data_IF_338836617818
#
_entry.id   IF_338836617818
#
_cell.length_a   1.000
_cell.length_b   1.000
_cell.length_c   1.000
_cell.angle_alpha   90.00
_cell.angle_beta   90.00
_cell.angle_gamma   90.00
#
_symmetry.space_group_name_H-M   'P 1'
#
loop_
_entity.id
_entity.type
_entity.pdbx_description
1 polymer ?
#
# COMPACT_ATOMS: atom_id res chain seq x y z
N UNK A 1 -21.05 -6.21 -15.78
CA UNK A 1 -20.08 -6.82 -16.52
C UNK A 1 -18.99 -6.96 -15.25
N UNK A 2 -18.36 -7.84 -15.40
CA UNK A 2 -17.25 -8.38 -13.81
C UNK A 2 -15.87 -8.03 -14.44
N UNK A 3 -14.90 -8.11 -13.44
CA UNK A 3 -13.38 -8.05 -14.09
C UNK A 3 -12.77 -9.03 -13.04
N UNK A 4 -11.60 -9.61 -13.76
CA UNK A 4 -10.93 -10.66 -13.43
C UNK A 4 -9.80 -9.95 -12.52
N UNK A 5 -9.90 -9.75 -11.07
CA UNK A 5 -8.66 -9.40 -9.98
C UNK A 5 -8.10 -10.28 -9.51
N UNK A 6 -6.64 -10.28 -8.95
CA UNK A 6 -5.62 -11.05 -8.57
C UNK A 6 -5.13 -10.10 -7.19
N UNK A 7 -5.72 -10.31 -5.90
CA UNK A 7 -4.98 -9.96 -4.70
C UNK A 7 -3.79 -10.54 -4.55
N UNK A 8 -2.63 -9.87 -4.24
CA UNK A 8 -1.09 -10.06 -3.40
C UNK A 8 -1.24 -9.17 -2.44
N UNK A 9 -0.83 -10.00 -1.69
CA UNK A 9 0.04 -9.65 -0.22
C UNK A 9 1.55 -9.48 -0.20
N UNK A 10 1.93 -7.98 0.38
CA UNK A 10 3.05 -8.00 0.17
C UNK A 10 3.44 -6.03 0.84
N UNK A 11 4.73 -5.41 0.82
CA UNK A 11 5.42 -4.66 1.04
C UNK A 11 5.94 -3.89 -0.13
N UNK A 12 5.24 -2.55 -0.32
CA UNK A 12 6.15 -1.44 -0.94
C UNK A 12 7.23 -1.02 -0.78
N UNK A 13 8.49 -1.25 -1.06
CA UNK A 13 9.89 -0.34 -0.86
C UNK A 13 9.78 0.13 -2.10
N UNK A 14 11.19 1.26 -1.66
CA UNK A 14 11.24 2.08 -2.64
C UNK A 14 12.81 1.94 -2.78
N UNK A 15 13.71 1.85 -3.48
CA UNK A 15 15.12 1.58 -3.83
C UNK A 15 15.94 2.74 -3.84
N UNK A 16 16.82 3.02 -3.45
CA UNK A 16 17.98 4.03 -3.35
C UNK A 16 17.91 5.03 -5.23
N UNK A 17 17.53 4.58 -6.18
CA UNK A 17 17.26 4.98 -7.02
C UNK A 17 16.08 5.38 -7.78
N UNK A 18 15.35 5.59 -6.26
CA UNK A 18 13.57 6.06 -6.61
C UNK A 18 13.07 5.37 -6.92
N UNK A 19 12.99 3.46 -7.50
CA UNK A 19 12.05 2.83 -8.06
C UNK A 19 11.49 2.32 -7.04
N UNK A 20 10.42 1.75 -7.43
CA UNK A 20 9.03 1.21 -6.49
C UNK A 20 8.72 -0.43 -6.87
N UNK A 21 9.25 -0.93 -5.93
CA UNK A 21 9.42 -2.71 -5.95
C UNK A 21 8.16 -3.05 -4.83
N UNK A 22 6.90 -3.60 -5.53
CA UNK A 22 6.35 -4.47 -4.45
C UNK A 22 7.02 -5.66 -4.34
N UNK A 23 7.39 -6.01 -2.82
CA UNK A 23 7.60 -7.38 -2.60
C UNK A 23 6.64 -7.97 -2.01
N UNK A 24 6.24 -9.34 -2.89
CA UNK A 24 4.83 -10.31 -2.23
C UNK A 24 5.91 -10.84 -1.24
N UNK A 25 4.52 -11.21 -0.19
CA UNK A 25 4.97 -12.10 0.80
C UNK A 25 5.12 -13.40 0.54
N UNK A 26 6.17 -14.54 0.30
CA UNK A 26 6.45 -16.09 -0.15
C UNK A 26 5.34 -16.80 -0.13
N UNK A 27 4.49 -16.33 1.11
CA UNK A 27 3.46 -17.52 1.47
C UNK A 27 2.01 -17.16 0.87
N UNK A 28 1.82 -15.88 -0.06
CA UNK A 28 0.80 -15.54 -1.15
C UNK A 28 0.92 -15.82 -2.34
N UNK A 29 0.25 -17.12 -2.52
CA UNK A 29 0.60 -17.10 -4.03
C UNK A 29 -0.66 -16.39 -4.98
N UNK A 30 -1.46 -15.35 -4.20
CA UNK A 30 -2.18 -14.71 -5.08
C UNK A 30 -3.46 -15.58 -4.81
N UNK A 31 -4.41 -14.52 -4.86
CA UNK A 31 -5.74 -14.82 -4.83
C UNK A 31 -6.83 -14.49 -6.28
N UNK A 32 -7.45 -15.35 -7.02
CA UNK A 32 -8.06 -14.50 -7.99
C UNK A 32 -9.25 -14.73 -7.45
N UNK A 33 -10.02 -13.26 -8.07
CA UNK A 33 -12.15 -13.43 -7.87
C UNK A 33 -12.58 -12.33 -8.98
N UNK A 34 -13.48 -12.65 -9.36
CA UNK A 34 -14.13 -11.66 -9.95
C UNK A 34 -15.30 -10.84 -9.14
N UNK A 35 -14.60 -9.74 -10.16
CA UNK A 35 -15.62 -8.68 -8.85
C UNK A 35 -16.06 -7.44 -10.27
N UNK A 36 -17.46 -7.09 -9.35
CA UNK A 36 -18.41 -6.31 -10.32
C UNK A 36 -17.65 -5.09 -10.97
N UNK A 37 -17.51 -4.72 -11.91
CA UNK A 37 -17.02 -3.05 -11.95
C UNK A 37 -17.87 -2.22 -11.19
N UNK A 38 -18.96 -2.55 -11.10
CA UNK A 38 -19.32 -1.58 -10.22
C UNK A 38 -19.59 -1.44 -9.04
N UNK A 39 -18.39 -2.72 -8.36
CA UNK A 39 -18.34 -2.73 -6.75
C UNK A 39 -17.50 -1.61 -6.18
N UNK A 40 -18.56 -1.56 -4.71
CA UNK A 40 -17.51 -0.35 -4.51
C UNK A 40 -16.04 -0.70 -3.51
N UNK A 41 -15.81 0.48 -2.85
CA UNK A 41 -14.64 -0.07 -2.11
C UNK A 41 -14.33 -0.54 -1.04
N UNK A 42 -15.49 -0.58 -0.21
CA UNK A 42 -16.10 -1.41 0.65
C UNK A 42 -15.96 -2.18 0.83
N UNK A 43 -17.11 -2.55 -0.66
CA UNK A 43 -16.91 -4.69 -0.97
C UNK A 43 -15.86 -4.93 -1.06
N UNK A 44 -14.74 -4.68 -2.08
CA UNK A 44 -13.19 -4.87 -1.99
C UNK A 44 -13.13 -5.35 -0.99
N UNK A 45 -12.45 -4.16 -0.12
CA UNK A 45 -12.42 -3.66 1.57
C UNK A 45 -12.49 -5.05 2.48
N UNK A 46 -13.63 -5.40 2.41
CA UNK A 46 -14.20 -6.79 3.13
C UNK A 46 -14.10 -7.45 2.58
N UNK A 47 -13.61 -7.50 1.12
CA UNK A 47 -13.53 -9.17 0.37
C UNK A 47 -11.90 -9.37 0.46
N UNK A 48 -10.40 -7.83 1.00
CA UNK A 48 -9.62 -8.29 1.26
C UNK A 48 -9.66 -8.60 2.87
N UNK A 49 -10.41 -7.84 3.51
CA UNK A 49 -10.16 -8.33 4.59
C UNK A 49 -10.47 -10.14 5.39
N UNK A 50 -11.58 -10.63 4.68
CA UNK A 50 -12.23 -12.09 4.76
C UNK A 50 -10.37 -13.07 3.99
N UNK A 51 -9.92 -12.44 3.38
CA UNK A 51 -9.36 -13.54 1.96
C UNK A 51 -7.67 -13.20 2.99
N UNK A 52 -7.69 -12.39 4.12
CA UNK A 52 -6.36 -12.57 4.61
C UNK A 52 -6.87 -12.24 6.14
N UNK A 53 -7.77 -12.90 6.56
CA UNK A 53 -8.45 -12.82 8.30
C UNK A 53 -7.71 -12.05 9.02
N UNK A 54 -8.24 -10.53 8.34
CA UNK A 54 -8.05 -9.20 9.25
C UNK A 54 -8.74 -8.78 10.05
N UNK A 55 -8.62 -8.53 10.92
CA UNK A 55 -9.91 -7.45 12.04
C UNK A 55 -10.18 -6.55 11.49
N UNK A 56 -11.57 -5.59 12.34
CA UNK A 56 -11.70 -4.27 11.29
C UNK A 56 -11.04 -3.44 11.97
N UNK A 57 -9.47 -3.09 13.11
CA UNK A 57 -8.97 -2.20 12.91
C UNK A 57 -7.43 -3.03 12.77
N UNK A 58 -7.77 -3.65 11.83
CA UNK A 58 -5.96 -3.91 10.85
C UNK A 58 -6.14 -2.63 9.52
N UNK A 59 -5.02 -2.33 9.97
CA UNK A 59 -4.62 -1.18 8.71
C UNK A 59 -4.46 -1.82 7.78
N UNK A 60 -4.73 -1.59 6.83
CA UNK A 60 -4.99 -2.10 5.40
C UNK A 60 -4.75 -1.08 4.70
N UNK A 61 -4.19 -1.01 3.06
CA UNK A 61 -3.54 0.04 2.19
C UNK A 61 -4.69 -1.29 1.07
N UNK A 62 -5.07 -0.86 -0.22
CA UNK A 62 -4.87 -1.25 -1.37
C UNK A 62 -4.81 -0.17 -2.38
N UNK A 63 -3.90 -0.75 -3.62
CA UNK A 63 -3.02 0.06 -4.12
C UNK A 63 -2.57 -0.82 -5.38
N UNK A 64 -2.63 0.00 -6.48
CA UNK A 64 -2.70 -0.51 -8.29
C UNK A 64 -1.34 0.04 -8.60
N UNK A 65 -0.63 -0.94 -9.63
CA UNK A 65 0.33 -0.72 -10.28
C UNK A 65 -0.29 -0.74 -11.77
N UNK A 66 -0.04 0.42 -12.63
CA UNK A 66 0.15 0.15 -14.32
C UNK A 66 1.16 -0.42 -14.55
N UNK A 67 0.68 -1.38 -15.39
CA UNK A 67 1.80 -2.34 -16.35
C UNK A 67 2.97 -1.57 -17.02
N UNK A 68 4.05 -2.21 -16.84
CA UNK A 68 5.76 -1.50 -17.06
C UNK A 68 5.41 -0.78 -18.18
N UNK A 69 4.81 -1.19 -18.85
CA UNK A 69 5.02 -0.62 -20.76
C UNK A 69 4.20 0.88 -20.57
N UNK A 70 3.33 0.70 -19.44
CA UNK A 70 2.21 2.72 -19.34
C UNK A 70 3.47 3.19 -18.98
N UNK A 71 4.82 3.15 -17.69
CA UNK A 71 5.10 4.17 -16.76
C UNK A 71 5.82 4.79 -17.58
N UNK A 72 6.05 4.72 -19.02
CA UNK A 72 7.04 5.31 -19.70
C UNK A 72 6.78 7.35 -19.27
N UNK A 73 7.72 7.90 -19.49
CA UNK A 73 8.79 7.85 -19.26
C UNK A 73 9.95 7.18 -17.97
N UNK A 74 8.89 7.20 -17.20
CA UNK A 74 9.60 7.09 -15.95
C UNK A 74 9.68 6.42 -14.94
N UNK A 75 9.00 4.83 -16.01
CA UNK A 75 9.45 3.77 -15.31
C UNK A 75 8.85 3.29 -14.07
N UNK A 76 9.55 2.51 -13.16
CA UNK A 76 8.89 2.64 -11.82
C UNK A 76 9.25 3.79 -10.96
N UNK A 77 10.00 4.39 -11.48
CA UNK A 77 9.61 5.53 -10.57
C UNK A 77 8.41 6.06 -9.96
N UNK A 78 7.55 5.82 -11.13
CA UNK A 78 6.11 6.45 -10.99
C UNK A 78 5.73 5.40 -9.59
N UNK A 79 5.31 6.40 -8.28
CA UNK A 79 4.43 5.91 -7.51
C UNK A 79 3.48 5.01 -7.77
N UNK A 80 3.03 3.83 -6.99
CA UNK A 80 1.44 3.21 -6.76
C UNK A 80 0.24 4.11 -6.79
N UNK A 81 -0.52 3.89 -7.49
CA UNK A 81 -1.79 4.52 -6.95
C UNK A 81 -2.73 3.91 -6.23
N UNK A 82 -2.56 4.61 -4.89
CA UNK A 82 -3.11 4.29 -3.56
C UNK A 82 -4.88 4.46 -4.02
N UNK A 83 -5.96 3.29 -3.33
CA UNK A 83 -7.06 3.30 -3.79
C UNK A 83 -7.48 3.44 -2.41
N UNK A 84 -8.65 4.44 -1.96
CA UNK A 84 -8.98 5.17 -1.23
C UNK A 84 -10.46 5.10 -1.23
N UNK A 85 -10.83 5.34 -2.17
CA UNK A 85 -12.30 5.58 -2.68
C UNK A 85 -12.92 4.39 -3.86
N UNK A 86 -14.42 4.58 -4.02
CA UNK A 86 -14.87 4.07 -5.45
C UNK A 86 -14.45 4.43 -6.20
N UNK A 87 -14.63 6.16 -6.24
CA UNK A 87 -14.21 6.48 -7.76
C UNK A 87 -12.71 6.15 -8.53
N UNK A 88 -11.93 5.93 -7.43
CA UNK A 88 -10.34 5.40 -7.83
C UNK A 88 -10.48 4.04 -7.71
N UNK A 89 -10.90 3.42 -7.29
CA UNK A 89 -11.77 1.93 -7.86
C UNK A 89 -12.15 1.33 -8.94
N UNK A 90 -13.13 2.83 -9.44
CA UNK A 90 -13.76 2.07 -10.54
C UNK A 90 -13.55 2.64 -11.82
N UNK A 91 -11.98 3.35 -11.98
CA UNK A 91 -11.38 3.80 -12.20
C UNK A 91 -10.03 2.42 -12.90
N UNK A 92 -9.97 2.10 -11.92
CA UNK A 92 -8.68 0.84 -11.72
C UNK A 92 -9.81 -0.30 -12.82
N UNK A 93 -10.56 -0.82 -12.08
CA UNK A 93 -11.37 -2.12 -12.59
C UNK A 93 -11.65 -1.57 -14.15
N UNK A 94 -11.80 -0.56 -14.37
CA UNK A 94 -12.04 -0.30 -15.96
C UNK A 94 -10.91 0.09 -16.62
N UNK A 95 -9.82 0.21 -16.32
CA UNK A 95 -8.98 0.39 -17.06
C UNK A 95 -8.93 -0.75 -18.26
N UNK A 96 -8.48 -0.48 -19.58
CA UNK A 96 -8.90 -1.16 -20.41
C UNK A 96 -8.72 -2.87 -20.75
N UNK A 97 -9.05 -3.37 -21.45
CA UNK A 97 -9.61 -5.05 -21.51
C UNK A 97 -8.66 -5.65 -21.62
N UNK A 98 -7.71 -5.33 -22.31
CA UNK A 98 -6.28 -6.05 -22.89
C UNK A 98 -5.46 -6.64 -21.90
N UNK A 99 -5.79 -6.12 -20.09
CA UNK A 99 -5.34 -7.20 -19.33
C UNK A 99 -6.28 -8.36 -18.64
N UNK A 100 -5.67 -9.76 -18.64
CA UNK A 100 -6.67 -10.59 -18.56
C UNK A 100 -7.06 -10.62 -17.06
N UNK A 101 -6.00 -10.07 -16.41
CA UNK A 101 -5.91 -10.03 -14.90
C UNK A 101 -5.71 -8.34 -14.46
N UNK A 102 -6.24 -8.15 -13.80
CA UNK A 102 -5.84 -6.50 -12.76
C UNK A 102 -5.31 -7.30 -11.47
N UNK A 103 -3.72 -6.77 -11.11
CA UNK A 103 -3.43 -7.34 -9.82
C UNK A 103 -3.86 -6.33 -8.58
N UNK A 104 -4.76 -6.42 -7.73
CA UNK A 104 -4.67 -5.22 -6.61
C UNK A 104 -3.21 -5.56 -5.63
N UNK A 105 -2.94 -4.67 -5.25
CA UNK A 105 -1.69 -5.24 -4.06
C UNK A 105 -1.98 -4.52 -2.85
N UNK A 106 -2.04 -5.40 -2.15
CA UNK A 106 -2.73 -5.10 -0.58
C UNK A 106 -1.28 -5.41 0.44
N UNK A 107 -1.51 -4.31 1.04
CA UNK A 107 -0.11 -4.01 2.43
C UNK A 107 -0.96 -3.77 3.57
N UNK A 108 -0.64 -4.65 4.33
CA UNK A 108 -1.52 -5.04 5.73
C UNK A 108 -0.48 -4.71 7.27
N UNK A 109 -1.35 -4.63 8.28
CA UNK A 109 -0.43 -3.87 9.02
C UNK A 109 0.19 -2.71 9.21
N UNK A 110 -0.32 -2.00 10.66
CA UNK A 110 0.79 -0.78 10.77
C UNK A 110 1.82 -0.17 10.31
N UNK A 111 2.45 -1.06 10.67
CA UNK A 111 3.94 -1.15 10.13
C UNK A 111 4.33 -0.78 8.72
N UNK A 112 3.61 -1.63 7.78
CA UNK A 112 3.52 -1.82 6.35
C UNK A 112 2.99 -0.59 5.72
N UNK A 113 1.83 -0.15 6.34
CA UNK A 113 0.61 0.83 6.07
C UNK A 113 1.67 2.14 5.96
N UNK A 114 2.02 2.41 6.93
CA UNK A 114 2.97 3.73 7.84
C UNK A 114 4.59 3.89 6.58
N UNK A 115 5.27 2.54 6.60
CA UNK A 115 5.97 2.88 5.95
C UNK A 115 5.39 3.18 4.02
N UNK A 116 4.98 2.35 3.91
CA UNK A 116 4.14 3.05 2.36
C UNK A 116 4.08 4.38 2.34
N UNK A 117 2.85 4.97 3.42
CA UNK A 117 2.29 6.28 3.13
C UNK A 117 3.80 7.55 3.49
N UNK A 118 4.62 7.08 4.26
CA UNK A 118 6.03 7.83 3.90
C UNK A 118 6.40 7.83 2.86
N UNK A 119 6.62 6.33 2.42
CA UNK A 119 7.40 6.69 1.31
C UNK A 119 6.85 7.49 -0.06
N UNK A 120 5.42 7.31 -0.05
CA UNK A 120 4.50 7.87 -0.76
C UNK A 120 4.74 9.55 -0.72
N UNK A 121 4.72 10.04 0.58
CA UNK A 121 4.84 11.49 1.23
C UNK A 121 3.52 11.86 1.42
N UNK A 122 2.58 11.07 1.53
CA UNK A 122 0.97 11.55 1.69
C UNK A 122 1.05 11.29 3.07
N UNK A 123 0.30 12.65 3.59
CA UNK A 123 -0.33 12.59 4.81
C UNK A 123 -1.24 11.70 5.38
N UNK A 124 -0.66 10.81 6.57
CA UNK A 124 -1.47 9.51 7.45
C UNK A 124 -1.40 9.91 8.53
N UNK A 125 -2.78 9.02 8.86
CA UNK A 125 -2.56 8.76 10.45
C UNK A 125 -2.53 7.57 11.27
N UNK A 126 -1.75 7.55 12.30
CA UNK A 126 -1.70 5.57 12.76
C UNK A 126 -2.04 6.13 13.99
N UNK A 127 -3.29 5.21 14.27
CA UNK A 127 -3.95 5.72 15.85
C UNK A 127 -4.86 7.07 15.92
N UNK A 128 -4.08 7.83 16.72
CA UNK A 128 -4.21 9.27 17.30
C UNK A 128 -2.86 10.24 16.90
N UNK A 129 -2.23 9.65 16.05
CA UNK A 129 -0.78 10.30 15.56
C UNK A 129 -1.12 10.45 14.32
N UNK A 130 -1.63 11.92 13.85
CA UNK A 130 -1.25 12.77 12.14
C UNK A 130 -0.15 13.25 11.99
N UNK A 131 0.62 12.24 10.90
CA UNK A 131 1.62 13.18 10.29
C UNK A 131 1.37 13.96 8.99
N UNK A 132 1.81 15.03 9.02
CA UNK A 132 1.66 16.04 7.68
C UNK A 132 3.06 15.49 7.05
N UNK A 133 3.05 15.73 5.90
CA UNK A 133 4.35 16.13 4.96
C UNK A 133 3.54 16.92 4.22
N UNK A 134 3.97 18.20 4.69
CA UNK A 134 4.07 19.94 4.28
C UNK A 134 5.41 19.99 3.26
N UNK A 135 4.62 20.12 1.98
CA UNK A 135 5.59 20.55 0.82
C UNK A 135 6.76 22.08 1.00
N UNK A 136 6.72 22.64 1.89
CA UNK A 136 7.68 23.67 2.73
C UNK A 136 8.51 23.21 3.53
N UNK A 137 8.86 22.20 3.77
CA UNK A 137 9.80 21.52 4.50
C UNK A 137 11.56 21.62 3.25
N UNK A 138 12.47 22.35 4.50
CA UNK A 138 13.67 22.89 3.50
C UNK A 138 14.66 21.96 3.76
N UNK A 139 15.65 22.11 2.47
CA UNK A 139 16.78 21.09 2.29
C UNK A 139 17.14 20.67 3.46
N UNK A 140 17.41 21.42 4.93
CA UNK A 140 18.23 20.68 6.04
C UNK A 140 17.54 19.66 6.61
N UNK A 141 15.70 19.39 6.47
CA UNK A 141 14.79 18.59 6.74
C UNK A 141 15.47 17.25 5.81
N UNK A 142 15.71 17.50 4.29
CA UNK A 142 15.86 16.95 3.11
C UNK A 142 17.03 15.83 3.39
N UNK A 143 18.49 16.64 4.39
CA UNK A 143 19.42 16.18 4.61
C UNK A 143 19.25 15.54 5.87
N UNK A 144 18.70 15.21 7.04
CA UNK A 144 18.20 14.53 7.76
C UNK A 144 17.41 13.54 7.54
N UNK A 145 16.84 13.27 6.65
CA UNK A 145 16.01 11.99 5.65
C UNK A 145 16.63 11.32 4.97
N UNK A 146 18.06 11.75 4.41
CA UNK A 146 18.49 11.13 3.48
C UNK A 146 19.88 9.71 4.64
N UNK A 147 19.71 9.95 5.68
CA UNK A 147 20.29 8.77 6.81
C UNK A 147 19.57 7.44 7.11
N UNK A 148 18.35 6.96 5.89
CA UNK A 148 17.62 6.99 6.00
C UNK A 148 17.30 5.21 6.44
N UNK A 149 18.05 4.32 6.96
CA UNK A 149 17.55 3.28 7.92
C UNK A 149 17.07 3.24 9.38
N UNK A 150 18.54 4.37 9.73
CA UNK A 150 18.10 3.79 11.32
C UNK A 150 17.12 5.13 12.08
N UNK A 151 17.03 6.04 11.22
CA UNK A 151 16.00 7.01 10.98
C UNK A 151 14.39 6.07 11.23
N UNK A 152 13.88 5.52 9.86
CA UNK A 152 13.04 5.00 9.62
C UNK A 152 12.68 3.62 11.10
N UNK A 153 13.46 3.22 11.48
CA UNK A 153 13.70 1.70 12.61
C UNK A 153 12.81 3.11 13.57
N UNK A 154 13.75 4.19 13.81
CA UNK A 154 13.29 4.95 15.23
C UNK A 154 12.17 5.55 15.24
N UNK A 155 11.69 5.98 13.72
CA UNK A 155 10.61 6.58 13.46
C UNK A 155 9.02 5.91 13.73
N UNK A 156 9.86 4.19 13.38
CA UNK A 156 8.94 3.21 13.43
C UNK A 156 8.65 2.41 14.47
N UNK A 157 9.87 2.74 15.54
CA UNK A 157 10.13 1.99 16.96
C UNK A 157 9.13 3.37 17.66
N UNK A 158 9.45 4.62 17.32
CA UNK A 158 8.59 5.41 18.02
C UNK A 158 6.78 5.58 17.66
N UNK A 159 6.58 5.17 16.97
CA UNK A 159 4.68 4.89 16.53
C UNK A 159 4.28 3.35 16.69
N UNK A 160 5.16 2.41 17.17
CA UNK A 160 4.25 1.79 16.84
C UNK A 160 6.12 0.16 18.14
N UNK A 161 6.05 1.16 18.94
CA UNK A 161 7.17 0.46 20.20
C UNK A 161 6.82 -1.33 20.64
N UNK A 162 8.11 -1.70 20.98
CA UNK A 162 8.19 -3.25 20.81
C UNK A 162 6.83 -4.06 21.50
N UNK A 163 6.30 -3.70 22.48
CA UNK A 163 5.04 -3.85 23.44
C UNK A 163 3.62 -3.76 22.89
N UNK A 164 3.32 -2.83 21.89
CA UNK A 164 2.48 -2.34 20.95
C UNK A 164 2.69 -3.58 19.18
N UNK A 165 3.72 -4.08 19.27
CA UNK A 165 4.16 -4.87 18.06
C UNK A 165 3.55 -6.24 18.36
N UNK A 166 3.47 -6.45 20.04
CA UNK A 166 3.72 -7.70 20.40
C UNK A 166 2.00 -8.10 20.61
N UNK A 167 1.13 -7.15 20.51
CA UNK A 167 -0.57 -7.30 20.21
C UNK A 167 -0.76 -8.11 18.96
N UNK A 168 -0.18 -7.72 18.03
CA UNK A 168 0.20 -8.21 16.67
C UNK A 168 0.10 -9.45 15.85
N UNK A 169 0.98 -10.29 17.24
CA UNK A 169 1.43 -11.92 16.88
C UNK A 169 0.76 -12.84 17.44
N UNK A 170 -0.41 -12.66 18.52
CA UNK A 170 -1.37 -13.46 18.80
C UNK A 170 -2.75 -13.23 18.33
N UNK A 171 -2.79 -14.15 17.31
CA UNK A 171 -3.90 -14.74 16.73
C UNK A 171 -3.82 -15.74 15.57
N UNK A 172 -3.66 -16.94 15.83
CA UNK A 172 -3.14 -18.03 14.86
C UNK A 172 -4.67 -18.74 14.05
#
# INVERSE_FOLDING_TARGET
>A
MVRCVRLWRGEWKKSVDQEWDFVTDPEDYGYRVLVSKSASFEAVDQLVRRRYSLGPRTPVVVSYRLPSWLLVPRGNKTPPLTINDTAQLSMVLNVRTWLDELALLVTIGAKGVAEYQFLCRTNFTVGATSYVFDESATDNSRAAYENRGAQMERVMNAIFPEEGMLLFHEFH
#
